data_IF_709113968087
#
_entry.id   IF_709113968087
#
_cell.length_a   1.000
_cell.length_b   1.000
_cell.length_c   1.000
_cell.angle_alpha   90.00
_cell.angle_beta   90.00
_cell.angle_gamma   90.00
#
_symmetry.space_group_name_H-M   'P 1'
#
loop_
_entity.id
_entity.type
_entity.pdbx_description
1 polymer ?
#
# COMPACT_ATOMS: atom_id res chain seq x y z
N UNK A 1 -6.14 2.95 -38.10
CA UNK A 1 -6.99 3.06 -37.04
C UNK A 1 -7.31 4.48 -36.64
N UNK A 2 -8.55 4.47 -37.00
CA UNK A 2 -9.80 5.77 -36.84
C UNK A 2 -9.67 6.19 -35.22
N UNK A 3 -9.88 7.91 -35.14
CA UNK A 3 -10.32 8.06 -33.39
C UNK A 3 -10.81 7.74 -33.17
N UNK A 4 -11.96 6.85 -33.50
CA UNK A 4 -13.39 6.03 -32.87
C UNK A 4 -12.49 4.78 -31.95
N UNK A 5 -11.73 4.21 -32.67
CA UNK A 5 -11.14 2.70 -32.37
C UNK A 5 -10.39 3.57 -30.92
N UNK A 6 -9.44 4.18 -31.23
CA UNK A 6 -8.58 4.68 -30.55
C UNK A 6 -9.31 5.12 -29.07
N UNK A 7 -10.51 5.42 -28.92
CA UNK A 7 -11.26 6.31 -27.78
C UNK A 7 -11.79 5.09 -26.91
N UNK A 8 -12.27 4.11 -27.68
CA UNK A 8 -13.09 2.79 -26.99
C UNK A 8 -11.79 1.55 -26.48
N UNK A 9 -10.96 1.75 -27.22
CA UNK A 9 -9.72 0.89 -26.68
C UNK A 9 -9.44 1.38 -25.53
N UNK A 10 -8.87 2.98 -25.29
CA UNK A 10 -8.88 3.41 -24.14
C UNK A 10 -9.90 3.36 -23.00
N UNK A 11 -11.10 3.48 -23.03
CA UNK A 11 -12.45 2.83 -22.32
C UNK A 11 -11.85 1.75 -21.67
N UNK A 12 -12.01 1.13 -22.31
CA UNK A 12 -11.45 -0.64 -22.07
C UNK A 12 -10.91 -0.61 -21.41
N UNK A 13 -9.45 -0.46 -21.07
CA UNK A 13 -8.48 0.13 -20.56
C UNK A 13 -8.40 0.99 -18.77
N UNK A 14 -9.62 1.89 -19.09
CA UNK A 14 -10.14 2.16 -17.85
C UNK A 14 -10.86 1.46 -17.17
N UNK A 15 -11.73 0.86 -17.59
CA UNK A 15 -12.95 -0.41 -17.13
C UNK A 15 -12.13 -1.27 -16.58
N UNK A 16 -11.10 -1.74 -17.10
CA UNK A 16 -10.25 -2.77 -16.81
C UNK A 16 -9.84 -2.43 -15.20
N UNK A 17 -8.91 -1.12 -15.53
CA UNK A 17 -8.69 -0.77 -13.75
C UNK A 17 -9.09 -0.72 -12.85
N UNK A 18 -10.27 -0.11 -13.34
CA UNK A 18 -11.37 0.12 -12.41
C UNK A 18 -11.50 -1.32 -11.67
N UNK A 19 -11.73 -2.45 -12.17
CA UNK A 19 -12.21 -4.16 -12.25
C UNK A 19 -11.28 -4.16 -11.19
N UNK A 20 -10.32 -4.42 -11.67
CA UNK A 20 -8.73 -4.79 -10.57
C UNK A 20 -8.63 -3.76 -9.35
N UNK A 21 -8.93 -2.76 -9.10
CA UNK A 21 -9.13 -2.05 -8.08
C UNK A 21 -10.32 -2.47 -7.33
N UNK A 22 -11.49 -2.66 -7.77
CA UNK A 22 -12.63 -3.05 -7.31
C UNK A 22 -12.69 -4.87 -6.51
N UNK A 23 -11.95 -5.60 -7.63
CA UNK A 23 -11.49 -6.35 -6.41
C UNK A 23 -10.70 -6.48 -5.47
N UNK A 24 -9.52 -5.89 -5.75
CA UNK A 24 -8.94 -5.24 -4.33
C UNK A 24 -9.31 -4.89 -3.31
N UNK A 25 -10.22 -3.80 -3.74
CA UNK A 25 -11.28 -3.40 -2.58
C UNK A 25 -11.90 -4.32 -1.62
N UNK A 26 -12.45 -5.38 -2.40
CA UNK A 26 -13.22 -6.45 -2.14
C UNK A 26 -12.85 -7.11 -1.36
N UNK A 27 -11.65 -7.96 -1.84
CA UNK A 27 -10.62 -8.79 -0.88
C UNK A 27 -10.32 -8.16 0.17
N UNK A 28 -9.77 -7.10 0.09
CA UNK A 28 -9.31 -5.95 1.36
C UNK A 28 -10.40 -6.27 2.32
N UNK A 29 -11.73 -5.99 2.06
CA UNK A 29 -13.01 -5.67 3.05
C UNK A 29 -13.10 -7.44 3.37
N UNK A 30 -12.87 -8.27 2.23
CA UNK A 30 -13.40 -9.44 3.28
C UNK A 30 -12.31 -9.84 4.40
N UNK A 31 -11.44 -9.64 3.81
CA UNK A 31 -10.08 -9.51 5.08
C UNK A 31 -10.12 -9.21 6.39
N UNK A 32 -9.98 -7.80 6.20
CA UNK A 32 -10.73 -7.18 7.28
C UNK A 32 -12.03 -7.68 8.38
N UNK A 33 -12.85 -7.32 7.27
CA UNK A 33 -14.29 -8.41 8.27
C UNK A 33 -14.19 -9.36 8.11
N UNK A 34 -14.13 -10.10 7.76
CA UNK A 34 -14.56 -11.48 7.40
C UNK A 34 -13.11 -12.48 8.08
N UNK A 35 -12.08 -12.53 7.01
CA UNK A 35 -10.99 -13.52 7.91
C UNK A 35 -10.07 -12.85 8.80
N UNK A 36 -10.00 -11.93 8.67
CA UNK A 36 -9.29 -11.44 10.28
C UNK A 36 -7.84 -11.63 10.37
N UNK A 37 -7.53 -11.63 9.46
CA UNK A 37 -6.03 -12.37 9.58
C UNK A 37 -4.76 -11.01 10.52
N UNK A 38 -5.33 -10.44 10.45
CA UNK A 38 -4.42 -9.17 11.27
C UNK A 38 -4.36 -9.65 12.88
N UNK A 39 -5.73 -10.32 13.19
CA UNK A 39 -5.99 -11.40 14.44
C UNK A 39 -5.46 -12.72 14.98
N UNK A 40 -4.99 -12.85 13.55
CA UNK A 40 -3.89 -14.19 14.10
C UNK A 40 -2.73 -13.97 13.83
N UNK A 41 -2.14 -15.16 13.89
CA UNK A 41 -0.40 -15.82 14.12
C UNK A 41 0.60 -14.50 13.14
N UNK A 42 -0.18 -14.44 12.21
CA UNK A 42 0.64 -13.07 10.82
C UNK A 42 0.40 -12.26 11.75
N UNK A 43 -0.51 -11.40 12.44
CA UNK A 43 -0.29 -9.65 12.65
C UNK A 43 -0.64 -9.01 12.15
N UNK A 44 -0.87 -9.56 10.72
CA UNK A 44 -0.73 -8.24 9.57
C UNK A 44 -1.91 -9.29 8.23
N UNK A 45 -2.65 -7.86 8.05
CA UNK A 45 -3.31 -8.05 6.95
C UNK A 45 -2.77 -8.33 5.26
N UNK A 46 -2.06 -9.58 5.00
CA UNK A 46 -1.05 -9.53 3.68
C UNK A 46 -1.76 -10.64 2.40
N UNK A 47 -3.02 -11.08 2.90
CA UNK A 47 -3.18 -12.48 1.85
C UNK A 47 -3.99 -11.13 1.09
N UNK A 48 -4.82 -10.07 0.92
CA UNK A 48 -5.54 -9.36 0.04
C UNK A 48 -4.28 -8.38 -0.54
N UNK A 49 -3.45 -7.78 -0.23
CA UNK A 49 -1.98 -7.41 -0.66
C UNK A 49 -1.34 -8.63 -1.86
N UNK A 50 -1.50 -9.93 -1.20
CA UNK A 50 -0.47 -10.92 -1.79
C UNK A 50 -1.11 -11.15 -3.32
N UNK A 51 -2.89 -11.20 -3.44
CA UNK A 51 -3.86 -11.48 -4.48
C UNK A 51 -3.14 -10.52 -5.42
N UNK A 52 -3.62 -9.32 -4.80
CA UNK A 52 -3.31 -8.04 -5.70
C UNK A 52 -2.14 -8.36 -6.37
N UNK A 53 -1.19 -8.16 -5.77
CA UNK A 53 0.12 -8.82 -6.87
C UNK A 53 0.30 -9.54 -7.62
N UNK A 54 -0.40 -10.72 -7.20
CA UNK A 54 -0.52 -11.69 -8.55
C UNK A 54 -1.54 -11.50 -9.54
N UNK A 55 -2.32 -10.81 -9.35
CA UNK A 55 -2.78 -9.82 -10.36
C UNK A 55 -2.76 -8.95 -10.90
N UNK A 56 -1.24 -8.38 -10.30
CA UNK A 56 -0.22 -7.50 -11.55
C UNK A 56 -0.15 -8.32 -12.57
N UNK A 57 0.67 -9.41 -12.60
CA UNK A 57 1.48 -10.28 -13.13
C UNK A 57 0.21 -10.26 -15.24
N UNK A 58 -0.90 -10.89 -14.71
CA UNK A 58 -1.57 -11.04 -15.86
C UNK A 58 -2.09 -9.04 -17.00
N UNK A 59 -2.49 -8.73 -15.28
CA UNK A 59 -2.72 -6.97 -15.71
C UNK A 59 -1.52 -6.46 -16.84
N UNK A 60 -0.39 -6.62 -16.30
CA UNK A 60 0.59 -6.29 -17.28
C UNK A 60 0.37 -6.30 -18.37
N UNK A 61 0.93 -8.22 -18.52
CA UNK A 61 0.25 -8.76 -19.79
C UNK A 61 -0.50 -8.14 -20.84
N UNK A 62 -2.09 -7.77 -20.14
CA UNK A 62 -2.98 -7.08 -21.03
C UNK A 62 -2.91 -5.86 -21.43
N UNK A 63 -1.98 -5.08 -20.80
CA UNK A 63 -1.99 -3.83 -21.13
C UNK A 63 -0.13 -3.48 -21.80
N UNK A 64 0.30 -4.54 -22.34
CA UNK A 64 1.55 -4.98 -22.89
C UNK A 64 2.74 -4.02 -22.05
N UNK A 65 2.50 -4.36 -20.90
CA UNK A 65 3.53 -2.98 -19.71
C UNK A 65 4.72 -4.09 -19.30
N UNK A 66 5.86 -4.22 -19.11
CA UNK A 66 6.93 -4.56 -18.45
C UNK A 66 7.42 -3.81 -16.81
N UNK A 67 7.74 -4.92 -16.00
CA UNK A 67 8.01 -4.76 -14.88
C UNK A 67 8.69 -3.21 -14.55
N UNK A 68 9.65 -3.12 -15.58
CA UNK A 68 10.88 -1.88 -15.49
C UNK A 68 10.06 -0.52 -16.02
N UNK A 69 8.63 -0.56 -17.02
CA UNK A 69 7.75 0.01 -16.92
C UNK A 69 6.84 0.77 -16.07
N UNK A 70 6.67 -0.19 -15.28
CA UNK A 70 5.67 0.46 -13.66
C UNK A 70 7.29 0.93 -12.78
N UNK A 71 8.33 0.80 -12.92
CA UNK A 71 9.68 1.19 -11.88
C UNK A 71 9.85 0.29 -11.12
N UNK A 72 9.58 -1.23 -11.43
CA UNK A 72 10.44 -2.23 -11.30
C UNK A 72 11.81 -2.72 -11.64
N UNK A 73 12.23 -1.94 -11.53
CA UNK A 73 13.83 -1.90 -12.25
C UNK A 73 15.07 -1.87 -10.82
N UNK A 74 16.14 -3.17 -11.26
CA UNK A 74 16.93 -3.55 -10.54
C UNK A 74 18.07 -2.43 -10.96
N UNK A 75 18.28 -1.88 -12.10
CA UNK A 75 19.44 -0.98 -12.59
C UNK A 75 19.22 0.39 -11.56
N UNK A 76 20.78 0.70 -10.41
CA UNK A 76 20.48 1.35 -9.41
C UNK A 76 19.57 1.02 -8.32
N UNK A 77 19.25 -0.22 -8.12
CA UNK A 77 18.51 0.08 -6.98
C UNK A 77 18.98 0.23 -5.65
N UNK A 78 20.88 -0.16 -5.07
CA UNK A 78 21.55 0.25 -3.96
C UNK A 78 21.59 1.44 -3.79
N UNK A 79 21.84 2.76 -4.67
CA UNK A 79 21.60 4.40 -4.98
C UNK A 79 20.91 4.73 -4.21
N UNK A 80 19.05 3.83 -5.17
CA UNK A 80 18.12 4.33 -4.71
C UNK A 80 17.38 4.15 -3.59
N UNK A 81 17.77 2.84 -2.68
CA UNK A 81 17.87 2.30 -1.33
C UNK A 81 18.18 2.99 -0.15
N UNK A 82 19.70 3.76 -0.93
CA UNK A 82 20.30 3.88 -0.01
C UNK A 82 19.94 5.58 0.39
N UNK A 83 19.64 6.32 -0.63
CA UNK A 83 18.77 7.43 -0.58
C UNK A 83 17.33 7.41 0.05
N UNK A 84 16.65 6.06 -0.49
CA UNK A 84 15.76 6.28 0.38
C UNK A 84 15.58 6.14 1.67
N UNK A 85 16.36 5.19 2.60
CA UNK A 85 17.01 4.63 3.80
C UNK A 85 17.33 6.04 4.34
N UNK A 86 17.71 7.39 4.03
CA UNK A 86 18.54 8.29 4.51
C UNK A 86 17.17 9.35 4.88
N UNK A 87 16.77 9.31 3.75
CA UNK A 87 15.65 10.25 3.73
C UNK A 87 14.24 9.68 4.63
N UNK A 88 14.04 8.13 4.22
CA UNK A 88 13.28 7.40 5.21
C UNK A 88 13.43 7.78 7.14
N UNK A 89 14.78 7.54 7.15
CA UNK A 89 15.50 7.98 8.48
C UNK A 89 14.91 9.25 8.91
N UNK A 90 15.61 10.15 8.55
CA UNK A 90 15.45 11.43 8.52
C UNK A 90 13.96 11.70 8.91
N UNK A 91 12.33 11.62 7.68
CA UNK A 91 11.31 11.51 8.27
C UNK A 91 11.12 10.87 9.37
N UNK A 92 11.54 9.90 10.01
CA UNK A 92 10.95 9.19 11.22
C UNK A 92 11.33 9.73 12.24
N UNK A 93 13.23 10.03 12.21
CA UNK A 93 13.26 10.86 13.39
C UNK A 93 12.74 12.45 13.57
N UNK A 94 12.54 12.96 12.72
CA UNK A 94 11.63 13.86 12.92
C UNK A 94 10.28 13.66 13.79
N UNK A 95 9.78 12.70 13.18
CA UNK A 95 8.43 12.23 13.48
C UNK A 95 8.31 11.87 14.89
N UNK A 96 9.39 11.45 15.32
CA UNK A 96 9.58 10.63 16.76
C UNK A 96 10.03 12.25 17.74
N UNK A 97 10.79 13.10 17.00
CA UNK A 97 11.16 14.51 17.96
C UNK A 97 9.66 15.05 18.13
N UNK A 98 8.81 15.26 17.13
CA UNK A 98 7.67 15.76 17.63
C UNK A 98 6.79 14.88 18.39
N UNK A 99 6.56 13.59 18.04
CA UNK A 99 5.94 13.08 19.27
C UNK A 99 6.57 13.29 20.61
N UNK A 100 7.60 13.19 20.79
CA UNK A 100 8.82 13.79 22.19
C UNK A 100 8.34 15.03 22.72
N UNK A 101 8.47 15.93 21.55
CA UNK A 101 8.16 17.02 21.98
C UNK A 101 6.59 17.17 22.58
N UNK A 102 5.65 16.58 22.12
CA UNK A 102 4.22 16.97 22.31
C UNK A 102 4.16 15.89 23.94
N UNK A 103 4.89 15.10 24.08
CA UNK A 103 4.91 14.00 25.03
C UNK A 103 5.42 15.23 26.36
N UNK A 104 6.71 15.64 26.30
CA UNK A 104 6.99 16.81 26.71
C UNK A 104 6.33 17.87 27.25
N UNK A 105 5.58 17.92 26.48
CA UNK A 105 4.33 19.39 26.61
C UNK A 105 3.05 18.63 27.98
N UNK A 106 2.77 17.45 27.48
CA UNK A 106 2.40 16.98 28.49
C UNK A 106 2.36 16.41 29.62
N UNK A 107 3.93 16.68 29.93
CA UNK A 107 4.40 15.73 31.07
C UNK A 107 4.44 14.39 31.36
N UNK A 108 3.72 13.70 30.26
CA UNK A 108 4.24 12.11 30.18
C UNK A 108 4.89 11.45 29.32
N UNK A 109 6.44 11.67 29.75
CA UNK A 109 7.66 10.69 28.98
C UNK A 109 7.35 9.11 29.15
N UNK A 110 6.46 8.80 30.20
CA UNK A 110 6.48 7.23 29.95
C UNK A 110 5.53 7.24 28.53
N UNK A 111 4.67 7.68 27.74
CA UNK A 111 4.21 7.13 26.76
C UNK A 111 4.93 6.90 25.42
N UNK A 112 5.92 7.18 25.42
CA UNK A 112 6.93 7.27 24.19
C UNK A 112 6.79 5.70 24.33
N UNK A 113 6.34 5.11 22.83
CA UNK A 113 6.38 3.73 22.56
C UNK A 113 7.16 3.08 21.33
N UNK A 114 7.60 2.02 20.84
CA UNK A 114 8.29 1.98 19.96
C UNK A 114 7.32 1.26 19.17
N UNK A 115 6.85 1.52 17.99
CA UNK A 115 5.92 0.81 17.36
C UNK A 115 6.87 -0.07 16.28
N UNK A 116 6.67 -1.20 16.56
CA UNK A 116 7.28 -2.13 15.44
C UNK A 116 6.45 -2.72 14.24
N UNK A 117 4.95 -2.38 14.59
CA UNK A 117 4.04 -2.88 13.71
C UNK A 117 2.53 -2.01 14.45
N UNK A 118 2.35 -1.32 13.66
CA UNK A 118 0.57 -0.93 13.86
C UNK A 118 -0.44 -1.57 13.58
N UNK A 119 -0.38 -2.76 12.77
CA UNK A 119 -1.78 -3.50 12.86
C UNK A 119 -2.06 -4.24 13.90
N UNK A 120 -1.82 -4.69 14.48
CA UNK A 120 -2.55 -5.35 15.82
C UNK A 120 -3.57 -4.92 16.36
N UNK A 121 -4.84 -5.30 16.06
CA UNK A 121 -5.94 -4.34 16.80
C UNK A 121 -6.44 -5.23 17.94
N UNK A 122 -5.52 -6.20 17.84
CA UNK A 122 -6.07 -7.41 19.45
C UNK A 122 -5.37 -6.85 20.67
N UNK A 123 -4.53 -5.90 20.70
CA UNK A 123 -3.75 -5.38 21.56
C UNK A 123 -2.72 -6.19 22.16
N UNK A 124 -2.86 -7.62 21.78
CA UNK A 124 -1.79 -8.73 22.47
C UNK A 124 -0.36 -8.87 21.65
N UNK A 125 -0.15 -7.50 20.86
CA UNK A 125 1.73 -7.26 20.13
C UNK A 125 2.46 -7.58 21.35
N UNK A 126 2.49 -7.11 22.85
CA UNK A 126 3.18 -7.49 23.68
C UNK A 126 3.60 -9.26 23.94
N UNK A 127 3.48 -10.08 23.31
CA UNK A 127 2.96 -11.41 23.14
C UNK A 127 4.29 -11.80 22.49
N UNK A 128 3.70 -11.33 21.06
CA UNK A 128 4.39 -11.59 19.70
C UNK A 128 5.51 -11.20 19.80
N UNK A 129 6.58 -11.70 20.23
CA UNK A 129 7.72 -11.09 20.47
C UNK A 129 9.01 -11.71 19.76
N UNK A 130 9.78 -11.40 18.74
CA UNK A 130 11.38 -12.35 18.62
C UNK A 130 11.34 -12.11 17.01
N UNK A 131 12.56 -12.83 16.64
CA UNK A 131 13.10 -12.29 15.19
C UNK A 131 11.69 -12.60 14.11
N UNK A 132 11.41 -14.11 13.89
CA UNK A 132 10.65 -14.40 13.63
C UNK A 132 9.81 -13.50 13.21
N UNK A 133 8.75 -12.92 14.07
CA UNK A 133 7.54 -12.14 14.00
C UNK A 133 8.34 -10.41 13.42
N UNK A 134 9.38 -9.93 13.51
CA UNK A 134 9.90 -9.24 12.98
C UNK A 134 10.54 -9.82 11.27
N UNK A 135 10.66 -10.62 10.68
CA UNK A 135 10.49 -11.13 9.62
C UNK A 135 9.47 -11.36 8.78
N UNK A 136 8.50 -11.90 9.75
CA UNK A 136 6.93 -11.53 9.24
C UNK A 136 6.41 -10.37 9.06
N UNK A 137 6.76 -9.23 9.61
CA UNK A 137 6.89 -7.96 9.67
C UNK A 137 7.43 -7.96 8.40
N UNK A 138 8.84 -8.06 8.26
CA UNK A 138 9.28 -7.40 6.91
C UNK A 138 9.19 -8.16 5.62
N UNK A 139 8.44 -9.37 6.13
CA UNK A 139 8.02 -9.65 4.30
C UNK A 139 6.70 -8.95 4.23
N UNK A 140 5.69 -8.71 5.16
CA UNK A 140 4.15 -8.54 4.70
C UNK A 140 4.10 -7.00 4.71
N UNK A 141 5.06 -6.11 4.91
CA UNK A 141 5.68 -5.19 4.37
C UNK A 141 6.32 -4.69 2.97
N UNK A 142 6.89 -6.00 2.73
CA UNK A 142 7.36 -5.98 1.30
C UNK A 142 6.58 -6.04 0.80
N UNK A 143 5.96 -6.88 1.00
CA UNK A 143 4.64 -7.18 -0.54
C UNK A 143 3.53 -6.44 -0.23
N UNK A 144 3.22 -5.42 0.97
CA UNK A 144 2.64 -4.38 0.78
C UNK A 144 3.36 -3.03 -0.44
N UNK A 145 4.38 -3.28 0.16
CA UNK A 145 4.79 -1.99 -0.82
C UNK A 145 4.93 -2.92 -2.69
N UNK A 146 5.28 -3.70 -3.03
CA UNK A 146 5.35 -4.14 -4.31
C UNK A 146 4.14 -4.11 -4.84
N UNK A 147 2.83 -4.39 -3.91
CA UNK A 147 1.59 -4.20 -4.55
C UNK A 147 1.07 -2.76 -4.57
N UNK A 148 1.37 -1.96 -3.61
CA UNK A 148 0.96 -0.22 -3.53
C UNK A 148 1.58 -0.16 -4.78
N UNK A 149 2.96 0.05 -5.00
CA UNK A 149 3.76 0.95 -5.93
C UNK A 149 3.19 -0.09 -7.09
N UNK A 150 3.48 -0.79 -7.22
CA UNK A 150 2.88 -1.99 -8.90
C UNK A 150 1.76 -2.08 -9.40
N UNK A 151 0.35 -1.84 -8.51
CA UNK A 151 -0.97 -1.78 -8.82
C UNK A 151 -0.57 0.18 -9.32
N UNK A 152 -0.62 0.68 -7.75
CA UNK A 152 -1.22 2.19 -8.16
C UNK A 152 0.05 3.03 -8.65
N UNK A 153 0.95 3.40 -8.47
CA UNK A 153 1.98 4.10 -9.31
C UNK A 153 2.60 3.50 -10.27
N UNK A 154 2.78 2.28 -10.33
CA UNK A 154 2.86 1.53 -11.52
C UNK A 154 1.83 0.95 -12.71
N UNK A 155 1.32 0.67 -12.46
CA UNK A 155 0.23 0.20 -13.57
C UNK A 155 -0.88 0.90 -13.77
N UNK A 156 -1.60 1.34 -12.98
CA UNK A 156 -2.95 2.33 -12.97
C UNK A 156 -2.24 3.97 -13.22
N UNK A 157 -1.29 4.58 -12.74
CA UNK A 157 -0.87 5.80 -13.53
C UNK A 157 -0.33 5.40 -14.68
N UNK A 158 0.39 4.30 -15.19
CA UNK A 158 0.75 4.49 -16.65
C UNK A 158 -0.28 4.12 -17.64
N UNK A 159 -1.13 3.63 -17.19
CA UNK A 159 -3.00 3.35 -18.14
C UNK A 159 -3.35 4.76 -18.02
N UNK A 160 -3.22 5.68 -16.71
CA UNK A 160 -4.01 7.25 -17.01
C UNK A 160 -2.91 7.94 -17.81
N UNK A 161 -1.94 8.09 -17.46
CA UNK A 161 -0.61 8.38 -18.49
C UNK A 161 -1.22 8.74 -19.99
N UNK A 162 -1.58 7.55 -20.57
CA UNK A 162 -1.97 7.63 -22.03
C UNK A 162 -2.78 8.63 -22.12
N UNK A 163 -3.60 9.28 -21.34
CA UNK A 163 -4.64 10.28 -21.92
C UNK A 163 -4.51 11.64 -20.99
N UNK A 164 -3.98 11.62 -20.11
CA UNK A 164 -4.04 12.62 -19.17
C UNK A 164 -2.83 13.02 -18.81
N UNK A 165 -2.48 14.18 -17.77
CA UNK A 165 -0.61 14.60 -17.86
C UNK A 165 -0.35 14.07 -16.46
N UNK A 166 0.81 14.14 -16.32
CA UNK A 166 1.61 13.12 -15.59
C UNK A 166 1.03 13.95 -13.97
N UNK A 167 0.68 14.72 -13.59
CA UNK A 167 0.16 15.17 -12.36
C UNK A 167 -1.72 14.80 -12.83
N UNK A 168 -2.13 14.90 -13.25
CA UNK A 168 -3.72 14.42 -13.01
C UNK A 168 -3.38 12.69 -13.32
N UNK A 169 -2.74 11.95 -14.04
CA UNK A 169 -2.41 10.80 -13.54
C UNK A 169 -2.12 10.28 -12.44
N UNK A 170 -1.52 11.13 -11.72
CA UNK A 170 -1.04 10.77 -10.32
C UNK A 170 -2.15 10.76 -9.59
N UNK A 171 -2.53 11.67 -9.57
CA UNK A 171 -3.56 11.83 -8.48
C UNK A 171 -4.94 10.99 -8.35
N UNK A 172 -5.39 10.30 -9.49
CA UNK A 172 -6.31 9.05 -9.80
C UNK A 172 -5.68 8.01 -8.92
N UNK A 173 -4.53 7.64 -9.10
CA UNK A 173 -4.16 6.21 -7.98
C UNK A 173 -4.34 6.71 -6.50
N UNK A 174 -3.82 7.56 -6.44
CA UNK A 174 -3.76 8.68 -4.80
C UNK A 174 -5.14 8.49 -4.37
N UNK A 175 -5.96 9.13 -5.13
CA UNK A 175 -7.63 8.89 -4.41
C UNK A 175 -8.16 7.66 -4.13
N UNK A 176 -7.45 6.24 -5.07
CA UNK A 176 -8.09 5.19 -5.25
C UNK A 176 -7.52 4.88 -3.94
N UNK A 177 -6.29 4.47 -3.79
CA UNK A 177 -5.80 4.54 -2.14
C UNK A 177 -6.07 4.87 -1.28
N UNK A 178 -6.46 6.29 -1.13
CA UNK A 178 -6.78 7.23 0.42
C UNK A 178 -8.16 6.69 0.40
N UNK A 179 -9.07 6.77 -0.58
CA UNK A 179 -10.45 5.97 -0.18
C UNK A 179 -10.54 4.86 0.10
N UNK A 180 -9.66 3.83 0.01
CA UNK A 180 -9.58 1.99 -0.20
C UNK A 180 -9.41 2.46 1.87
N UNK A 181 -8.11 2.88 1.93
CA UNK A 181 -7.66 3.11 3.33
C UNK A 181 -8.88 3.98 4.86
N UNK A 182 -9.49 5.26 3.82
CA UNK A 182 -10.34 5.67 4.64
C UNK A 182 -12.01 4.99 5.47
N UNK A 183 -12.23 4.33 4.26
CA UNK A 183 -13.46 3.69 4.43
C UNK A 183 -13.31 2.34 5.61
N UNK A 184 -12.13 1.60 4.92
CA UNK A 184 -11.75 0.82 6.27
C UNK A 184 -11.57 1.25 7.62
N UNK A 185 -11.01 1.78 7.80
CA UNK A 185 -10.99 2.53 9.15
C UNK A 185 -11.83 2.93 9.97
N UNK A 186 -13.02 3.87 9.12
CA UNK A 186 -14.09 4.41 9.66
C UNK A 186 -15.05 3.14 10.08
N UNK A 187 -14.78 1.68 9.08
CA UNK A 187 -15.96 0.30 9.53
C UNK A 187 -15.29 -0.22 10.80
N UNK A 188 -13.72 -0.10 11.04
CA UNK A 188 -13.38 -0.71 12.24
C UNK A 188 -13.27 0.20 13.30
N UNK A 189 -13.18 1.53 13.03
CA UNK A 189 -13.97 2.39 14.36
C UNK A 189 -15.27 2.09 14.71
N UNK A 190 -16.01 2.41 13.99
CA UNK A 190 -17.42 2.12 14.59
C UNK A 190 -17.80 0.64 15.49
N UNK A 191 -17.01 -0.67 14.89
CA UNK A 191 -17.45 -1.52 14.92
C UNK A 191 -16.49 -1.42 16.55
N UNK A 192 -15.75 -0.53 16.72
CA UNK A 192 -15.01 -1.08 18.08
C UNK A 192 -15.90 -0.22 19.66
N UNK A 193 -17.05 0.10 19.01
CA UNK A 193 -17.51 0.61 20.09
C UNK A 193 -19.07 0.09 20.29
#
# INVERSE_FOLDING_TARGET
MGKKGLKEEYRLQIQFVLVIYLICFILRIAEYLILRTDQTFWGESFAHKLLGLMLLIPALHFYGLNSKQIGFETKGLFPYASLGLVWGSLFFALAYLIELALLLSQGNLLGLDFYVSAYSVSGNIGQQRGFLFLLICLVGNLINVLMEEGIFRGLFQKVFERKYSFLKAAFFPIFFLASGILWVHSEVFSMGK
#
